data_IF_356767595741
#
_entry.id   IF_356767595741
#
_cell.length_a   1.000
_cell.length_b   1.000
_cell.length_c   1.000
_cell.angle_alpha   90.00
_cell.angle_beta   90.00
_cell.angle_gamma   90.00
#
_symmetry.space_group_name_H-M   'P 1'
#
loop_
_entity.id
_entity.type
_entity.pdbx_description
1 polymer ?
#
# COMPACT_ATOMS: atom_id res chain seq x y z
N UNK A 1 -25.51 26.86 15.81
CA UNK A 1 -24.26 26.62 15.29
C UNK A 1 -23.74 25.37 16.27
N UNK A 2 -23.88 23.86 15.53
CA UNK A 2 -23.33 22.58 16.67
C UNK A 2 -21.81 22.86 16.38
N UNK A 3 -21.66 22.50 17.26
CA UNK A 3 -20.60 22.17 18.36
C UNK A 3 -19.51 21.10 18.09
N UNK A 4 -19.44 20.46 16.70
CA UNK A 4 -18.82 19.71 15.77
C UNK A 4 -18.20 20.00 14.74
N UNK A 5 -17.92 20.85 15.01
CA UNK A 5 -16.98 21.59 13.36
C UNK A 5 -15.70 21.97 13.67
N UNK A 6 -15.76 21.70 15.20
CA UNK A 6 -13.82 22.20 15.76
C UNK A 6 -13.35 20.49 15.69
N UNK A 7 -11.69 20.63 15.56
CA UNK A 7 -10.63 19.47 15.65
C UNK A 7 -10.95 19.16 17.34
N UNK A 8 -11.19 18.66 18.17
CA UNK A 8 -11.11 18.36 19.29
C UNK A 8 -9.78 18.45 19.63
N UNK A 9 -8.88 18.05 20.90
CA UNK A 9 -7.37 18.07 20.93
C UNK A 9 -7.68 16.55 21.13
N UNK A 10 -8.23 15.79 21.48
CA UNK A 10 -8.19 13.84 21.28
C UNK A 10 -8.21 13.55 19.71
N UNK A 11 -9.31 13.91 18.66
CA UNK A 11 -9.39 13.75 17.38
C UNK A 11 -7.90 14.33 16.92
N UNK A 12 -7.08 15.45 17.16
CA UNK A 12 -6.07 15.59 16.18
C UNK A 12 -4.92 14.60 16.86
N UNK A 13 -4.66 14.61 18.11
CA UNK A 13 -3.76 13.31 18.82
C UNK A 13 -4.08 11.73 18.22
N UNK A 14 -5.14 11.77 17.89
CA UNK A 14 -5.39 10.47 17.34
C UNK A 14 -5.28 10.54 15.59
N UNK A 15 -5.10 11.51 14.89
CA UNK A 15 -4.77 11.77 13.70
C UNK A 15 -3.43 11.73 13.80
N UNK A 16 -2.41 12.19 14.25
CA UNK A 16 -1.20 12.45 14.45
C UNK A 16 -0.38 10.76 14.60
N UNK A 17 -0.62 10.45 16.10
CA UNK A 17 -0.61 9.06 16.27
C UNK A 17 -0.91 7.81 14.88
N UNK A 18 -1.84 8.00 14.13
CA UNK A 18 -1.89 7.66 12.96
C UNK A 18 -1.14 7.64 12.40
N UNK A 19 -1.01 9.21 11.94
CA UNK A 19 0.47 9.53 10.92
C UNK A 19 1.40 8.74 11.57
N UNK A 20 1.77 9.23 12.55
CA UNK A 20 3.38 8.44 12.81
C UNK A 20 3.51 7.32 12.82
N UNK A 21 2.08 6.27 12.83
CA UNK A 21 1.92 4.92 13.05
C UNK A 21 1.95 4.34 11.42
N UNK A 22 1.48 5.05 10.31
CA UNK A 22 1.77 4.73 8.91
C UNK A 22 2.98 5.32 8.47
N UNK A 23 3.35 6.44 8.88
CA UNK A 23 5.00 6.77 8.88
C UNK A 23 5.94 5.60 9.05
N UNK A 24 5.94 4.96 10.31
CA UNK A 24 6.69 3.81 10.99
C UNK A 24 6.33 2.92 9.78
N UNK A 25 4.80 2.40 9.57
CA UNK A 25 4.72 1.32 8.28
C UNK A 25 5.11 1.27 7.03
N UNK A 26 5.41 2.47 6.73
CA UNK A 26 6.10 3.27 5.42
C UNK A 26 7.63 2.70 5.79
N UNK A 27 8.44 3.11 6.32
CA UNK A 27 9.67 3.04 6.85
C UNK A 27 10.21 1.79 6.62
N UNK A 28 9.34 0.65 7.35
CA UNK A 28 9.30 -0.64 7.80
C UNK A 28 9.68 -1.64 6.21
N UNK A 29 8.74 -1.45 5.68
CA UNK A 29 8.70 -2.09 4.74
C UNK A 29 9.33 -1.72 3.55
N UNK A 30 10.20 -0.31 3.30
CA UNK A 30 11.44 -0.01 2.52
C UNK A 30 12.39 0.25 3.39
N UNK A 31 12.64 0.09 4.49
CA UNK A 31 14.03 -0.73 5.48
C UNK A 31 14.16 -2.02 5.10
N UNK A 32 13.13 -2.91 4.77
CA UNK A 32 13.83 -4.43 4.46
C UNK A 32 14.32 -4.26 2.95
N UNK A 33 13.64 -3.83 1.86
CA UNK A 33 14.06 -3.63 0.69
C UNK A 33 15.61 -2.73 0.62
N UNK A 34 15.70 -1.57 1.19
CA UNK A 34 17.61 -1.08 1.44
C UNK A 34 17.90 -1.62 1.89
N UNK A 35 18.03 -3.06 2.51
CA UNK A 35 18.64 -3.72 3.92
C UNK A 35 19.09 -5.31 2.97
N UNK A 36 18.31 -5.08 2.13
CA UNK A 36 18.05 -6.78 1.40
C UNK A 36 19.53 -7.20 0.62
N UNK A 37 20.50 -6.55 -0.01
CA UNK A 37 21.63 -6.47 -0.19
C UNK A 37 22.27 -6.80 0.99
N UNK A 38 22.68 -5.71 1.90
CA UNK A 38 23.42 -6.13 3.30
C UNK A 38 22.71 -7.61 3.68
N UNK A 39 21.98 -8.08 3.93
CA UNK A 39 21.17 -8.85 4.45
C UNK A 39 21.81 -10.16 3.78
N UNK A 40 21.01 -10.08 2.51
CA UNK A 40 21.73 -11.12 1.40
C UNK A 40 22.97 -11.88 1.30
N UNK A 41 23.86 -10.49 1.69
CA UNK A 41 25.80 -11.05 2.09
C UNK A 41 25.87 -11.49 3.15
N UNK A 42 25.42 -10.87 4.24
CA UNK A 42 26.06 -11.43 5.59
C UNK A 42 25.24 -12.57 6.01
N UNK A 43 24.24 -13.16 5.38
CA UNK A 43 23.39 -14.63 5.90
C UNK A 43 23.39 -15.45 4.72
N UNK A 44 24.33 -14.82 3.60
CA UNK A 44 24.92 -16.01 2.56
C UNK A 44 23.22 -16.38 1.77
N UNK A 45 22.24 -15.63 1.44
CA UNK A 45 21.14 -16.10 0.96
C UNK A 45 21.41 -16.64 -0.57
N UNK A 46 20.41 -16.90 -1.09
CA UNK A 46 20.16 -16.94 -2.34
C UNK A 46 19.56 -15.83 -2.53
N UNK A 47 18.91 -15.62 -3.92
CA UNK A 47 18.08 -14.53 -4.60
C UNK A 47 16.49 -14.97 -4.09
N UNK A 48 16.04 -15.89 -4.20
CA UNK A 48 14.66 -16.84 -3.85
C UNK A 48 14.46 -15.96 -2.37
N UNK A 49 15.14 -16.78 -1.32
CA UNK A 49 15.77 -16.59 -0.33
C UNK A 49 15.41 -15.24 0.14
N UNK A 50 16.23 -14.27 -0.35
CA UNK A 50 16.24 -13.27 -0.38
C UNK A 50 14.58 -12.54 -0.32
N UNK A 51 14.27 -12.62 -1.56
CA UNK A 51 12.73 -11.91 -2.18
C UNK A 51 11.78 -12.72 -1.12
N UNK A 52 12.06 -13.82 -0.67
CA UNK A 52 10.80 -14.52 0.17
C UNK A 52 10.99 -13.47 1.68
N UNK A 53 12.24 -12.75 2.05
CA UNK A 53 11.50 -12.16 2.78
C UNK A 53 10.47 -11.10 2.92
N UNK A 54 10.11 -9.92 1.79
CA UNK A 54 9.45 -9.47 1.48
C UNK A 54 8.17 -10.14 1.54
N UNK A 55 7.75 -11.28 0.83
CA UNK A 55 6.48 -12.46 0.68
C UNK A 55 6.08 -12.88 1.99
N UNK A 56 6.95 -13.18 3.29
CA UNK A 56 6.34 -13.16 4.12
C UNK A 56 5.55 -11.96 5.22
N UNK A 57 6.49 -11.06 5.01
CA UNK A 57 5.62 -9.39 5.65
C UNK A 57 4.49 -9.67 5.05
N UNK A 58 4.29 -9.59 3.17
CA UNK A 58 3.02 -9.19 2.88
C UNK A 58 1.76 -10.41 3.17
N UNK A 59 2.12 -11.85 2.91
CA UNK A 59 1.59 -12.52 4.11
C UNK A 59 0.69 -12.42 5.05
N UNK A 60 2.01 -11.70 6.32
CA UNK A 60 0.98 -11.12 7.45
C UNK A 60 0.54 -10.54 6.99
N UNK A 61 0.57 -9.09 6.25
CA UNK A 61 0.12 -7.93 6.21
C UNK A 61 -1.80 -8.51 5.67
N UNK A 62 -1.45 -9.23 4.52
CA UNK A 62 -2.68 -10.19 4.25
C UNK A 62 -3.60 -10.95 5.20
N UNK A 63 -3.38 -11.69 5.97
CA UNK A 63 -3.83 -11.97 7.19
C UNK A 63 -4.03 -11.20 8.55
N UNK A 64 -2.99 -10.30 8.73
CA UNK A 64 -3.34 -9.50 9.52
C UNK A 64 -4.55 -8.69 9.69
N UNK A 65 -4.73 -8.00 8.52
CA UNK A 65 -5.92 -7.46 8.10
C UNK A 65 -6.92 -7.68 7.74
N UNK A 66 -7.07 -8.64 7.61
CA UNK A 66 -8.32 -9.32 7.90
C UNK A 66 -9.13 -10.00 9.40
N UNK A 67 -7.90 -10.47 10.26
CA UNK A 67 -8.24 -10.80 11.34
C UNK A 67 -8.25 -9.36 12.50
N UNK A 68 -7.84 -8.39 11.99
CA UNK A 68 -7.79 -6.92 12.23
C UNK A 68 -9.20 -6.25 12.54
N UNK A 69 -10.22 -6.33 11.26
CA UNK A 69 -11.27 -6.16 10.84
C UNK A 69 -12.35 -6.80 11.95
N UNK A 70 -12.18 -7.83 11.86
CA UNK A 70 -12.67 -8.73 12.59
C UNK A 70 -12.97 -8.55 14.57
N UNK A 71 -11.65 -8.33 14.82
CA UNK A 71 -11.22 -7.64 16.01
C UNK A 71 -11.86 -6.60 16.22
N UNK A 72 -11.54 -5.52 15.60
CA UNK A 72 -12.06 -4.52 15.76
C UNK A 72 -13.15 -3.70 15.86
N UNK A 73 -14.16 -4.38 15.17
CA UNK A 73 -15.57 -4.56 16.01
C UNK A 73 -15.74 -4.79 16.92
N UNK A 74 -15.48 -5.81 17.84
CA UNK A 74 -15.34 -6.68 19.06
C UNK A 74 -14.54 -5.94 20.26
N UNK A 75 -13.52 -5.61 19.66
CA UNK A 75 -12.33 -4.98 21.00
C UNK A 75 -12.52 -3.33 21.44
N UNK A 76 -12.80 -3.14 20.27
CA UNK A 76 -12.48 -1.52 19.83
C UNK A 76 -11.94 -0.64 18.52
N UNK A 77 -11.42 0.09 18.15
CA UNK A 77 -10.85 0.28 16.91
C UNK A 77 -9.06 0.60 17.36
N UNK A 78 -9.60 1.78 18.34
CA UNK A 78 -8.08 2.47 19.35
C UNK A 78 -7.20 0.86 19.52
N UNK A 79 -7.88 0.23 20.29
CA UNK A 79 -6.89 -0.77 20.38
C UNK A 79 -6.91 -1.48 19.44
N UNK A 80 -7.30 -1.92 18.36
CA UNK A 80 -6.79 -2.90 17.78
C UNK A 80 -5.65 -2.08 17.27
N UNK A 81 -5.55 -0.67 16.38
CA UNK A 81 -4.60 -0.29 15.53
C UNK A 81 -3.40 -0.08 16.64
N UNK A 82 -3.16 0.59 18.28
CA UNK A 82 -2.81 -0.04 19.24
C UNK A 82 -1.52 -1.13 19.80
N UNK A 83 -2.65 -1.96 19.30
CA UNK A 83 -1.85 -3.94 19.15
C UNK A 83 -1.44 -3.76 18.04
N UNK A 84 -1.66 -3.65 16.90
CA UNK A 84 -0.81 -3.53 15.61
C UNK A 84 0.40 -2.59 15.47
N UNK A 85 0.44 -1.59 16.17
CA UNK A 85 1.64 -0.63 16.38
C UNK A 85 2.64 -1.29 17.11
N UNK A 86 2.37 -1.40 18.27
CA UNK A 86 3.08 -2.90 19.20
C UNK A 86 3.78 -3.71 18.78
N UNK A 87 2.89 -4.54 17.59
CA UNK A 87 3.55 -5.90 16.97
C UNK A 87 4.50 -5.40 16.14
N UNK A 88 3.92 -4.80 14.99
CA UNK A 88 4.81 -4.58 14.02
C UNK A 88 5.91 -3.68 14.72
N UNK A 89 6.12 -2.80 15.41
CA UNK A 89 7.15 -1.79 16.37
C UNK A 89 8.19 -2.88 16.82
N UNK A 90 7.62 -3.66 17.25
CA UNK A 90 8.44 -4.70 18.32
C UNK A 90 9.25 -5.77 17.65
N UNK A 91 8.60 -6.29 16.36
CA UNK A 91 8.94 -7.27 15.73
C UNK A 91 9.94 -7.09 14.77
N UNK A 92 9.58 -5.92 13.90
CA UNK A 92 10.65 -5.05 12.88
C UNK A 92 12.08 -5.06 14.15
N UNK A 93 12.11 -4.46 15.22
CA UNK A 93 13.38 -4.12 16.09
C UNK A 93 13.90 -5.00 16.39
N UNK A 94 13.10 -6.40 16.85
CA UNK A 94 13.64 -7.46 17.24
C UNK A 94 14.36 -8.45 15.92
N UNK A 95 14.23 -7.72 14.70
CA UNK A 95 15.32 -7.89 13.84
C UNK A 95 16.86 -7.94 14.10
N UNK A 96 16.89 -6.76 14.50
CA UNK A 96 18.44 -6.39 14.48
C UNK A 96 19.22 -7.67 15.53
N UNK A 97 18.50 -8.13 16.27
CA UNK A 97 18.67 -9.62 17.31
C UNK A 97 19.13 -11.01 16.15
N UNK A 98 18.57 -10.57 15.33
CA UNK A 98 18.40 -12.06 14.45
C UNK A 98 19.21 -12.46 13.58
N UNK A 99 20.32 -13.61 14.00
CA UNK A 99 21.67 -14.19 13.22
C UNK A 99 21.39 -15.07 12.48
N UNK A 100 19.98 -15.57 11.87
CA UNK A 100 19.82 -16.81 10.63
C UNK A 100 18.36 -16.10 10.13
N UNK A 101 18.30 -17.01 8.94
CA UNK A 101 17.31 -16.71 7.98
C UNK A 101 16.00 -16.69 8.38
N UNK A 102 15.89 -17.94 8.99
CA UNK A 102 14.60 -18.27 9.63
C UNK A 102 13.76 -17.15 11.14
N UNK A 103 15.14 -16.42 11.99
CA UNK A 103 14.59 -15.88 12.68
C UNK A 103 13.96 -14.35 11.97
N UNK A 104 14.65 -14.09 11.08
CA UNK A 104 14.07 -12.93 10.53
C UNK A 104 13.34 -13.13 9.57
N UNK A 105 13.00 -14.24 8.78
CA UNK A 105 11.74 -14.75 7.75
C UNK A 105 10.13 -14.41 9.40
N UNK A 106 10.49 -15.29 10.61
CA UNK A 106 9.21 -15.46 11.48
C UNK A 106 9.05 -13.70 11.87
N UNK A 107 9.93 -13.12 12.19
CA UNK A 107 9.68 -11.63 12.36
C UNK A 107 9.60 -10.98 11.39
N UNK A 108 9.40 -10.93 10.03
CA UNK A 108 9.17 -10.18 9.03
C UNK A 108 7.39 -10.47 9.17
N UNK A 109 7.13 -11.87 9.19
CA UNK A 109 5.62 -12.53 9.12
C UNK A 109 4.93 -12.59 9.93
N UNK A 110 5.81 -11.99 11.32
CA UNK A 110 4.88 -11.20 12.48
C UNK A 110 4.40 -9.81 12.72
N UNK A 111 5.48 -9.03 12.08
CA UNK A 111 5.59 -8.04 11.97
C UNK A 111 4.48 -7.32 10.94
N UNK A 112 4.48 -8.19 10.09
CA UNK A 112 3.07 -8.13 8.89
C UNK A 112 2.28 -8.13 9.43
N UNK A 113 1.79 -8.45 10.29
CA UNK A 113 0.54 -8.40 10.69
C UNK A 113 -0.10 -7.97 11.31
N UNK A 114 0.98 -6.55 12.02
CA UNK A 114 0.09 -5.44 12.57
C UNK A 114 0.37 -4.40 11.59
N UNK A 115 1.35 -4.65 10.50
CA UNK A 115 1.57 -3.60 9.25
C UNK A 115 -0.27 -4.03 8.63
N UNK A 116 -0.60 -5.15 8.30
CA UNK A 116 -1.98 -4.79 7.65
C UNK A 116 -3.29 -4.58 8.45
N UNK A 117 -2.67 -5.15 9.49
CA UNK A 117 -4.27 -4.25 10.90
C UNK A 117 -4.11 -2.70 10.41
N UNK A 118 -2.62 -1.98 10.87
CA UNK A 118 -2.69 -0.50 10.86
C UNK A 118 -3.15 0.05 9.68
N UNK A 119 -3.01 -0.20 8.37
CA UNK A 119 -3.90 0.23 7.30
C UNK A 119 -5.17 0.44 7.42
N UNK A 120 -6.00 -0.63 7.13
CA UNK A 120 -7.34 -0.44 7.05
C UNK A 120 -8.21 0.11 8.51
N UNK A 121 -7.94 -0.38 9.84
CA UNK A 121 -8.35 -0.23 11.11
C UNK A 121 -7.87 1.33 11.30
N UNK A 122 -6.51 2.08 10.80
CA UNK A 122 -5.97 3.67 11.00
C UNK A 122 -6.57 4.49 10.23
N UNK A 123 -6.99 4.04 8.51
CA UNK A 123 -7.94 5.26 8.40
C UNK A 123 -8.57 5.18 8.27
N UNK A 124 -9.79 4.03 9.01
CA UNK A 124 -10.85 4.04 9.55
C UNK A 124 -11.58 4.73 10.30
N UNK A 125 -10.74 4.40 11.59
CA UNK A 125 -10.31 5.29 12.69
C UNK A 125 -10.46 7.09 12.78
N UNK A 126 -9.22 6.93 11.88
CA UNK A 126 -9.22 8.26 11.39
C UNK A 126 -10.03 9.53 10.99
N UNK A 127 -10.92 8.42 10.00
CA UNK A 127 -12.05 8.95 9.28
C UNK A 127 -13.37 9.17 10.13
N UNK A 128 -13.26 8.88 11.51
CA UNK A 128 -14.41 8.91 12.50
C UNK A 128 -13.88 10.18 13.53
N UNK A 129 -12.60 10.66 13.49
CA UNK A 129 -12.69 11.78 14.10
C UNK A 129 -12.74 12.91 13.23
N UNK A 130 -12.69 12.71 11.94
CA UNK A 130 -12.47 14.27 10.87
C UNK A 130 -13.60 14.65 10.44
N UNK A 131 -13.91 16.01 11.05
CA UNK A 131 -15.38 16.17 10.41
C UNK A 131 -15.40 16.21 8.82
N UNK A 132 -16.33 15.87 8.67
CA UNK A 132 -16.98 15.66 6.72
C UNK A 132 -16.11 16.96 6.05
N UNK A 133 -16.29 18.42 6.28
CA UNK A 133 -15.87 19.19 5.25
C UNK A 133 -14.57 19.37 4.97
N UNK A 134 -13.43 18.26 6.13
CA UNK A 134 -11.79 18.25 5.85
C UNK A 134 -11.49 16.65 5.45
N UNK A 135 -12.27 16.31 5.63
CA UNK A 135 -12.58 14.48 5.87
C UNK A 135 -11.12 13.86 4.50
N UNK A 136 -11.33 14.44 3.37
CA UNK A 136 -10.50 13.47 2.52
C UNK A 136 -9.14 14.29 2.40
N UNK A 137 -9.13 15.63 2.81
CA UNK A 137 -7.74 15.99 2.48
C UNK A 137 -6.92 15.55 4.08
N UNK A 138 -7.49 15.22 5.15
CA UNK A 138 -6.56 14.83 6.13
C UNK A 138 -6.13 13.31 5.45
N UNK A 139 -7.22 12.60 5.14
CA UNK A 139 -6.71 11.14 5.06
C UNK A 139 -6.20 10.87 4.00
N UNK A 140 -6.17 11.93 2.85
CA UNK A 140 -4.98 12.05 1.88
C UNK A 140 -3.61 12.39 2.31
N UNK A 141 -3.42 13.39 3.44
CA UNK A 141 -1.98 13.63 4.30
C UNK A 141 -2.25 12.68 5.42
N UNK A 142 -2.55 11.31 5.61
CA UNK A 142 -2.28 10.48 6.43
C UNK A 142 -1.57 9.09 5.30
N UNK A 143 -2.43 9.33 4.11
CA UNK A 143 -1.82 8.54 3.10
C UNK A 143 -0.16 9.22 2.77
N UNK A 144 0.45 10.45 2.71
CA UNK A 144 1.05 10.83 2.65
C UNK A 144 2.22 10.59 3.60
N UNK A 145 1.90 10.23 4.56
CA UNK A 145 2.70 9.20 6.01
C UNK A 145 3.07 8.45 5.23
N UNK A 146 2.67 7.66 4.79
CA UNK A 146 3.36 6.27 4.54
C UNK A 146 4.56 6.38 3.65
N UNK A 147 4.19 7.13 2.17
CA UNK A 147 5.53 7.74 0.98
C UNK A 147 6.63 8.59 1.64
N UNK A 148 6.50 9.48 3.18
CA UNK A 148 7.32 9.94 3.75
C UNK A 148 8.39 9.12 4.45
N UNK A 149 8.08 7.90 5.40
CA UNK A 149 8.25 6.77 5.73
C UNK A 149 9.47 6.37 4.99
N UNK A 150 9.10 5.67 3.70
CA UNK A 150 9.63 5.39 2.07
C UNK A 150 10.93 6.44 2.69
N UNK A 151 11.07 7.95 2.30
CA UNK A 151 12.00 8.57 2.17
C UNK A 151 12.95 8.41 3.47
N UNK A 152 12.16 9.10 4.75
CA UNK A 152 13.10 8.54 6.04
C UNK A 152 13.67 7.43 6.16
N UNK A 153 13.18 6.54 5.54
CA UNK A 153 14.07 4.85 5.18
C UNK A 153 15.19 5.07 4.70
N UNK A 154 14.77 5.63 3.26
CA UNK A 154 16.17 5.33 2.50
C UNK A 154 17.06 6.89 2.80
N UNK A 155 16.78 7.82 3.76
CA UNK A 155 17.88 9.01 4.10
C UNK A 155 18.56 7.61 5.14
N UNK A 156 18.34 7.35 6.04
CA UNK A 156 18.29 6.81 7.04
C UNK A 156 19.58 5.58 6.61
N UNK A 157 19.00 4.74 5.71
CA UNK A 157 19.55 4.21 5.01
C UNK A 157 21.16 4.16 4.75
N UNK A 158 20.90 5.73 3.67
CA UNK A 158 22.13 5.87 3.54
C UNK A 158 23.04 6.43 4.62
N UNK A 159 22.98 6.89 5.79
CA UNK A 159 24.07 6.83 6.59
C UNK A 159 24.15 5.19 7.42
N UNK A 160 23.49 5.01 7.62
CA UNK A 160 23.01 3.87 8.72
C UNK A 160 23.80 2.66 8.21
N UNK A 161 23.43 2.23 6.72
CA UNK A 161 24.46 1.09 6.26
C UNK A 161 25.56 1.18 6.04
N UNK A 162 25.83 1.90 5.75
CA UNK A 162 27.43 1.67 4.87
C UNK A 162 28.51 1.96 6.63
N UNK A 163 27.90 2.26 7.69
CA UNK A 163 28.79 2.87 9.10
C UNK A 163 27.98 1.76 9.64
N UNK A 164 27.06 1.17 9.91
CA UNK A 164 26.79 0.71 11.25
C UNK A 164 26.34 -0.81 10.50
N UNK A 165 25.80 -1.14 9.44
CA UNK A 165 25.19 -2.29 8.70
C UNK A 165 23.80 -2.16 8.81
N UNK A 166 23.66 -3.50 8.70
CA UNK A 166 21.69 -3.72 8.76
C UNK A 166 20.73 -3.98 9.97
N UNK A 167 21.62 -3.93 10.84
CA UNK A 167 21.16 -4.16 12.16
C UNK A 167 20.57 -3.11 13.20
N UNK A 168 21.17 -2.07 12.98
CA UNK A 168 20.75 -1.00 13.60
C UNK A 168 19.75 -0.21 12.93
N UNK A 169 19.70 -0.16 11.14
CA UNK A 169 18.83 0.48 10.96
C UNK A 169 17.53 -0.35 11.27
N UNK A 170 16.71 -1.37 11.60
CA UNK A 170 15.49 -2.08 12.22
C UNK A 170 15.46 -1.57 13.60
N UNK A 171 16.66 -1.83 14.50
CA UNK A 171 16.54 -0.87 15.51
C UNK A 171 15.87 0.36 15.68
N UNK A 172 16.19 1.38 14.83
CA UNK A 172 15.57 2.66 14.88
C UNK A 172 13.75 2.78 14.36
N UNK A 173 13.69 1.85 13.44
CA UNK A 173 12.00 1.73 14.00
C UNK A 173 11.32 1.93 15.53
N UNK A 174 12.09 1.15 16.58
CA UNK A 174 11.26 1.29 17.64
C UNK A 174 10.72 2.42 18.17
N UNK A 175 11.89 3.80 17.77
CA UNK A 175 11.58 5.05 18.07
C UNK A 175 10.54 5.59 17.87
N UNK A 176 10.01 5.57 16.48
CA UNK A 176 8.53 6.31 16.56
C UNK A 176 7.66 5.64 16.60
N UNK A 177 8.18 4.23 16.72
CA UNK A 177 6.58 3.22 17.01
C UNK A 177 6.32 3.80 18.51
N UNK A 178 7.66 3.99 19.42
CA UNK A 178 7.15 4.09 21.12
C UNK A 178 6.45 5.32 20.90
N UNK A 179 6.80 6.20 19.91
CA UNK A 179 5.82 7.48 20.35
C UNK A 179 4.49 7.12 19.32
N UNK A 180 4.20 6.85 18.30
CA UNK A 180 2.95 6.60 18.23
C UNK A 180 2.13 5.81 19.12
N UNK A 181 2.76 4.40 19.89
CA UNK A 181 1.97 4.06 21.45
C UNK A 181 1.57 5.16 22.15
N UNK A 182 2.59 6.33 22.04
CA UNK A 182 2.58 6.62 23.45
C UNK A 182 1.40 7.73 22.92
N UNK A 183 1.46 8.25 22.04
CA UNK A 183 0.35 9.27 21.10
C UNK A 183 -1.29 8.40 21.43
N UNK A 184 -1.52 7.38 20.88
CA UNK A 184 -2.21 6.33 20.94
C UNK A 184 -3.02 5.80 22.57
N UNK A 185 -1.74 5.89 23.28
CA UNK A 185 -1.84 5.20 24.84
C UNK A 185 -3.59 5.49 25.44
N UNK A 186 -3.87 6.51 25.61
CA UNK A 186 -5.31 7.22 26.56
C UNK A 186 -6.39 7.68 25.16
N UNK A 187 -5.97 7.52 23.92
CA UNK A 187 -7.19 7.26 22.72
C UNK A 187 -8.17 6.89 23.28
N UNK A 188 -9.52 7.57 23.19
CA UNK A 188 -10.59 6.72 23.36
C UNK A 188 -10.87 6.27 21.78
N UNK A 189 -12.16 5.23 22.23
CA UNK A 189 -12.28 4.58 20.96
C UNK A 189 -13.46 6.21 20.42
N UNK A 190 -13.98 5.66 19.32
CA UNK A 190 -14.65 7.04 18.93
C UNK A 190 -16.35 6.91 19.45
N UNK A 191 -17.01 8.03 19.36
CA UNK A 191 -18.51 7.94 19.73
C UNK A 191 -19.52 7.18 18.81
N UNK A 192 -19.17 7.18 17.79
CA UNK A 192 -19.32 6.11 16.42
C UNK A 192 -19.28 4.65 16.58
N UNK A 193 -18.34 4.40 17.33
CA UNK A 193 -18.14 3.13 17.44
C UNK A 193 -19.48 2.13 18.93
N UNK A 194 -19.79 3.13 19.75
CA UNK A 194 -20.71 2.98 20.88
C UNK A 194 -21.57 2.66 19.87
N UNK A 195 -22.30 3.47 19.10
CA UNK A 195 -23.33 3.08 18.40
C UNK A 195 -23.52 2.01 17.06
N UNK A 196 -22.11 1.54 16.88
CA UNK A 196 -21.89 0.81 15.94
C UNK A 196 -22.34 -0.37 16.29
N UNK A 197 -21.87 -1.13 17.28
CA UNK A 197 -21.75 -2.03 18.20
C UNK A 197 -23.40 -3.00 18.03
N UNK A 198 -24.42 -2.24 18.30
CA UNK A 198 -25.53 -2.26 18.02
C UNK A 198 -26.09 -2.41 16.17
N UNK A 199 -25.38 -2.39 15.61
CA UNK A 199 -25.69 -2.46 13.97
C UNK A 199 -24.94 -3.38 13.29
N UNK A 200 -23.64 -3.41 13.95
CA UNK A 200 -22.61 -4.40 13.62
C UNK A 200 -23.02 -5.32 12.73
N UNK A 201 -24.23 -6.35 13.70
CA UNK A 201 -24.98 -7.61 12.98
C UNK A 201 -25.67 -7.42 11.59
N UNK A 202 -25.93 -6.27 11.84
CA UNK A 202 -27.23 -5.38 10.33
C UNK A 202 -25.97 -4.99 9.42
N UNK A 203 -24.59 -4.90 9.48
CA UNK A 203 -23.88 -4.57 8.45
C UNK A 203 -22.84 -6.04 7.58
N UNK A 204 -22.69 -6.73 9.04
CA UNK A 204 -21.72 -8.01 8.68
C UNK A 204 -22.85 -8.65 7.54
N UNK A 205 -24.35 -8.85 8.03
CA UNK A 205 -25.36 -8.93 7.10
C UNK A 205 -25.78 -8.45 5.70
N UNK A 206 -25.13 -7.45 5.59
CA UNK A 206 -25.63 -6.32 4.37
C UNK A 206 -24.16 -6.55 3.74
N UNK A 207 -22.94 -6.76 4.62
CA UNK A 207 -21.81 -7.13 3.69
C UNK A 207 -21.30 -8.64 3.25
N UNK A 208 -22.30 -9.31 3.42
CA UNK A 208 -22.50 -11.05 3.07
C UNK A 208 -23.34 -10.92 1.69
N UNK A 209 -24.46 -9.76 2.02
CA UNK A 209 -25.46 -9.89 0.68
C UNK A 209 -24.96 -8.77 -0.43
N UNK A 210 -24.18 -8.00 -0.06
CA UNK A 210 -23.49 -7.28 -1.14
C UNK A 210 -22.13 -8.12 -1.59
N UNK A 211 -21.19 -9.22 -1.48
CA UNK A 211 -20.95 -9.83 -1.85
C UNK A 211 -21.33 -11.21 -2.16
N UNK A 212 -22.69 -11.10 -2.39
CA UNK A 212 -23.84 -12.00 -3.16
C UNK A 212 -23.66 -11.44 -4.31
N UNK A 213 -24.00 -10.05 -4.18
CA UNK A 213 -24.83 -9.23 -5.28
C UNK A 213 -23.35 -9.08 -6.40
N UNK A 214 -22.24 -9.16 -6.04
CA UNK A 214 -21.36 -9.21 -7.13
C UNK A 214 -21.08 -10.49 -7.79
N UNK A 215 -21.78 -11.17 -7.77
CA UNK A 215 -21.52 -12.55 -8.25
C UNK A 215 -23.23 -12.99 -9.31
N UNK A 216 -23.72 -12.23 -8.52
CA UNK A 216 -25.57 -12.08 -9.17
C UNK A 216 -25.51 -11.41 -10.75
N UNK A 217 -24.71 -10.58 -11.33
CA UNK A 217 -25.08 -9.62 -12.59
C UNK A 217 -23.91 -10.14 -12.50
N UNK A 218 -23.83 -10.43 -14.29
CA UNK A 218 -23.05 -10.78 -15.24
C UNK A 218 -21.98 -9.32 -15.34
N UNK A 219 -22.62 -8.29 -15.26
CA UNK A 219 -21.99 -7.13 -16.01
C UNK A 219 -20.87 -6.62 -14.46
N UNK A 220 -21.84 -6.66 -13.75
CA UNK A 220 -20.68 -6.38 -11.94
C UNK A 220 -19.82 -7.06 -11.84
N UNK A 221 -19.91 -8.73 -11.78
CA UNK A 221 -19.18 -9.73 -11.84
C UNK A 221 -18.10 -9.53 -12.72
N UNK A 222 -18.20 -9.61 -13.85
CA UNK A 222 -17.44 -9.16 -15.15
C UNK A 222 -16.48 -8.12 -14.61
N UNK A 223 -17.12 -6.50 -14.52
CA UNK A 223 -16.15 -5.05 -13.83
C UNK A 223 -15.36 -5.55 -12.48
N UNK A 224 -15.61 -6.48 -11.52
CA UNK A 224 -15.18 -7.32 -10.85
C UNK A 224 -14.02 -8.03 -11.05
N UNK A 225 -14.01 -8.79 -11.55
CA UNK A 225 -13.25 -9.63 -12.12
C UNK A 225 -11.75 -9.04 -12.76
N UNK A 226 -12.00 -8.03 -13.56
CA UNK A 226 -11.22 -7.17 -14.49
C UNK A 226 -10.62 -6.46 -13.45
N UNK A 227 -11.00 -6.16 -12.43
CA UNK A 227 -10.88 -5.16 -11.52
C UNK A 227 -9.66 -5.74 -10.44
N UNK A 228 -10.06 -6.94 -10.02
CA UNK A 228 -9.64 -7.38 -9.51
C UNK A 228 -7.80 -8.27 -10.07
N UNK A 229 -8.51 -8.76 -11.36
CA UNK A 229 -6.66 -9.00 -12.12
C UNK A 229 -5.66 -7.30 -12.06
N UNK A 230 -6.49 -6.61 -12.48
CA UNK A 230 -5.34 -5.39 -12.77
C UNK A 230 -5.28 -4.85 -11.13
N UNK A 231 -5.69 -5.16 -9.88
CA UNK A 231 -5.41 -4.78 -8.85
C UNK A 231 -4.00 -5.89 -8.25
N UNK A 232 -4.04 -7.25 -8.80
CA UNK A 232 -2.59 -8.09 -9.10
C UNK A 232 -1.83 -7.54 -9.71
N UNK A 233 -2.04 -6.94 -10.76
CA UNK A 233 -0.90 -6.96 -11.93
C UNK A 233 -0.15 -5.83 -11.45
N UNK A 234 -1.25 -4.66 -10.70
CA UNK A 234 -0.38 -3.44 -10.18
C UNK A 234 0.28 -3.68 -8.69
N UNK A 235 0.06 -4.48 -8.40
CA UNK A 235 0.61 -4.58 -6.87
C UNK A 235 1.77 -5.46 -6.90
N UNK A 236 1.85 -6.68 -7.92
CA UNK A 236 2.70 -7.51 -8.33
C UNK A 236 4.15 -6.03 -8.96
N UNK A 237 3.67 -5.19 -9.70
CA UNK A 237 4.46 -4.71 -10.51
C UNK A 237 5.18 -3.41 -9.27
N UNK A 238 4.60 -2.90 -8.91
CA UNK A 238 4.67 -1.82 -7.35
C UNK A 238 6.05 -2.50 -6.47
N UNK A 239 4.86 -3.41 -5.61
CA UNK A 239 5.88 -4.68 -4.84
C UNK A 239 7.30 -5.33 -4.70
N UNK A 240 6.92 -5.45 -6.56
CA UNK A 240 8.34 -6.02 -6.92
C UNK A 240 9.29 -5.03 -7.06
N UNK A 241 9.26 -3.98 -8.16
CA UNK A 241 10.05 -2.70 -8.35
C UNK A 241 10.84 -2.00 -6.96
N UNK A 242 9.49 -2.23 -5.48
CA UNK A 242 10.23 -1.76 -4.81
C UNK A 242 10.96 -2.23 -3.82
N UNK A 243 10.60 -3.82 -3.39
CA UNK A 243 11.58 -4.83 -2.94
C UNK A 243 13.02 -5.11 -3.75
N UNK A 244 12.81 -4.88 -5.17
CA UNK A 244 14.47 -5.79 -5.59
C UNK A 244 14.87 -4.34 -6.11
N UNK A 245 14.40 -2.92 -6.34
CA UNK A 245 15.27 -1.33 -7.03
C UNK A 245 16.49 -1.54 -6.21
N UNK A 246 16.67 -1.89 -5.03
CA UNK A 246 18.22 -1.60 -4.23
C UNK A 246 18.95 -2.63 -4.24
N UNK A 247 18.43 -3.87 -4.24
CA UNK A 247 19.33 -4.72 -4.61
C UNK A 247 19.66 -4.56 -6.14
N UNK A 248 19.13 -3.99 -7.51
CA UNK A 248 19.62 -4.12 -8.68
C UNK A 248 20.44 -2.72 -8.72
N UNK A 249 20.42 -1.46 -7.88
CA UNK A 249 21.54 -0.94 -7.75
C UNK A 249 22.67 -1.26 -7.36
N UNK A 250 22.56 -2.10 -6.32
CA UNK A 250 23.78 -2.35 -5.48
C UNK A 250 24.59 -3.83 -5.98
N UNK A 251 23.72 -4.43 -6.67
CA UNK A 251 24.69 -5.84 -7.31
C UNK A 251 24.82 -6.20 -8.93
N UNK A 252 23.95 -5.48 -9.19
CA UNK A 252 23.35 -5.51 -11.34
C UNK A 252 24.68 -4.15 -11.42
N UNK A 253 24.65 -2.74 -10.53
CA UNK A 253 25.30 -1.81 -11.05
C UNK A 253 26.14 -0.97 -10.36
N UNK A 254 26.57 -1.90 -9.70
CA UNK A 254 27.46 -1.70 -8.06
C UNK A 254 27.36 -0.40 -8.18
N UNK A 255 26.48 0.31 -7.76
CA UNK A 255 26.26 1.38 -6.98
C UNK A 255 26.53 1.25 -5.80
N UNK A 256 27.35 2.06 -5.04
CA UNK A 256 27.68 2.09 -3.46
C UNK A 256 26.24 2.11 -2.58
N UNK A 257 26.23 1.40 -1.50
CA UNK A 257 24.60 1.48 -0.74
C UNK A 257 24.66 2.73 -0.09
N UNK A 258 24.97 4.19 0.21
CA UNK A 258 25.34 5.36 0.51
C UNK A 258 24.52 6.19 -0.88
N UNK A 259 24.52 6.03 -1.88
CA UNK A 259 23.96 6.23 -3.10
C UNK A 259 23.18 5.85 -3.27
N UNK A 260 23.19 4.59 -3.43
CA UNK A 260 21.47 3.80 -3.46
C UNK A 260 20.55 4.54 -2.51
N UNK A 261 21.10 4.82 -1.36
CA UNK A 261 19.87 5.60 -0.16
C UNK A 261 19.34 6.54 -0.76
N UNK A 262 20.21 7.59 -1.56
CA UNK A 262 19.78 8.93 -1.90
C UNK A 262 19.28 8.71 -2.87
N UNK A 263 19.55 8.09 -4.11
CA UNK A 263 18.59 7.79 -5.63
C UNK A 263 17.42 6.87 -5.11
N UNK A 264 17.09 6.62 -4.22
CA UNK A 264 15.71 5.72 -3.78
C UNK A 264 14.94 6.82 -2.77
N UNK A 265 15.88 7.39 -2.41
CA UNK A 265 14.87 8.65 -1.36
C UNK A 265 14.46 9.91 -2.35
N UNK A 266 15.10 9.94 -3.34
CA UNK A 266 14.58 10.73 -4.88
C UNK A 266 14.02 10.22 -5.58
N UNK A 267 13.64 8.88 -5.68
CA UNK A 267 12.73 8.36 -6.84
C UNK A 267 11.39 8.44 -5.85
N UNK A 268 11.38 8.10 -4.42
CA UNK A 268 9.95 8.12 -4.01
C UNK A 268 9.56 9.74 -3.63
N UNK A 269 10.36 10.80 -3.61
CA UNK A 269 10.04 11.93 -3.87
C UNK A 269 9.32 12.42 -5.33
N UNK A 270 9.80 12.00 -6.05
CA UNK A 270 9.51 12.26 -7.63
C UNK A 270 8.12 11.55 -7.52
N UNK A 271 7.91 10.20 -6.87
CA UNK A 271 6.88 9.21 -6.97
C UNK A 271 5.24 10.19 -6.22
N UNK A 272 5.99 10.59 -5.41
CA UNK A 272 4.87 11.94 -4.88
C UNK A 272 4.42 12.98 -5.82
N UNK A 273 5.26 13.77 -6.21
CA UNK A 273 4.99 14.69 -7.50
C UNK A 273 4.49 14.13 -8.56
N UNK A 274 4.70 13.15 -9.26
CA UNK A 274 3.95 12.12 -10.20
C UNK A 274 2.79 11.35 -9.49
N UNK A 275 2.28 11.01 -8.91
CA UNK A 275 0.96 10.96 -8.02
C UNK A 275 -0.17 12.45 -8.03
N UNK A 276 0.18 13.25 -8.00
CA UNK A 276 -0.01 14.67 -7.71
C UNK A 276 -0.37 15.08 -9.27
N UNK A 277 0.66 15.25 -9.73
CA UNK A 277 0.30 15.41 -11.34
C UNK A 277 -0.52 14.94 -12.08
N UNK A 278 -0.47 13.45 -11.98
CA UNK A 278 -1.06 12.17 -12.67
C UNK A 278 -2.77 12.46 -11.92
N UNK A 279 -2.80 12.40 -10.96
CA UNK A 279 -4.01 13.03 -10.45
C UNK A 279 -4.98 13.95 -10.80
N UNK A 280 -4.50 15.30 -10.90
CA UNK A 280 -4.97 16.40 -11.67
C UNK A 280 -5.09 16.07 -13.34
N UNK A 281 -4.09 15.85 -13.59
CA UNK A 281 -4.54 15.51 -15.84
C UNK A 281 -5.57 14.92 -15.19
N UNK A 282 -5.64 13.19 -14.78
CA UNK A 282 -6.66 12.36 -15.02
C UNK A 282 -8.29 12.86 -14.63
N UNK A 283 -7.99 13.69 -13.54
CA UNK A 283 -9.27 14.96 -13.43
C UNK A 283 -9.70 16.20 -15.09
N UNK A 284 -8.89 16.22 -15.75
CA UNK A 284 -8.85 16.79 -16.90
C UNK A 284 -9.24 16.48 -17.97
N UNK A 285 -8.29 15.34 -18.36
CA UNK A 285 -8.41 14.47 -19.72
C UNK A 285 -9.08 13.21 -19.08
N UNK A 286 -9.41 12.70 -18.44
CA UNK A 286 -10.54 11.19 -17.96
C UNK A 286 -9.73 10.44 -17.30
N UNK A 287 -10.22 9.57 -16.65
CA UNK A 287 -9.67 8.34 -15.63
C UNK A 287 -8.94 7.64 -16.48
N UNK A 288 -9.93 6.97 -16.99
CA UNK A 288 -9.72 5.86 -18.52
C UNK A 288 -8.32 6.27 -19.30
N UNK A 289 -8.09 7.33 -19.33
CA UNK A 289 -7.28 7.21 -20.54
C UNK A 289 -5.56 7.65 -19.65
N UNK A 290 -6.06 8.43 -18.53
CA UNK A 290 -4.51 8.53 -18.24
C UNK A 290 -4.64 7.31 -17.49
N UNK A 291 -5.21 6.42 -17.20
CA UNK A 291 -4.63 4.99 -16.59
C UNK A 291 -4.26 4.31 -17.78
N UNK A 292 -4.36 4.42 -18.54
CA UNK A 292 -3.93 3.30 -19.74
C UNK A 292 -2.64 4.39 -20.18
N UNK A 293 -2.61 5.89 -20.41
CA UNK A 293 -0.98 6.30 -20.48
C UNK A 293 -0.09 5.88 -19.05
N UNK A 294 -0.54 6.20 -18.00
CA UNK A 294 0.38 5.91 -16.89
C UNK A 294 0.67 4.33 -16.82
N UNK A 295 -0.03 3.79 -17.24
CA UNK A 295 0.39 2.34 -16.84
C UNK A 295 1.26 1.47 -18.20
N UNK A 296 0.72 1.99 -19.59
CA UNK A 296 1.43 1.82 -20.74
C UNK A 296 2.99 2.23 -20.53
N UNK A 297 2.85 3.70 -20.43
CA UNK A 297 4.24 4.63 -20.10
C UNK A 297 5.74 4.25 -19.17
N UNK A 298 4.48 3.39 -17.81
CA UNK A 298 5.73 2.79 -17.28
C UNK A 298 6.45 1.67 -17.51
N UNK A 299 5.06 0.89 -17.94
CA UNK A 299 5.52 -0.37 -18.90
C UNK A 299 6.93 -0.24 -20.01
N UNK A 300 6.62 0.99 -20.61
CA UNK A 300 7.46 0.75 -21.54
C UNK A 300 9.08 1.52 -21.35
N UNK A 301 8.57 2.10 -19.62
CA UNK A 301 9.98 2.83 -18.92
C UNK A 301 10.80 2.06 -18.47
N UNK A 302 10.06 0.73 -17.99
CA UNK A 302 11.02 -0.61 -16.80
C UNK A 302 12.09 -1.17 -17.89
N UNK A 303 12.13 -1.36 -19.33
CA UNK A 303 13.38 -2.37 -20.20
C UNK A 303 13.79 -0.71 -20.23
N UNK A 304 13.78 0.41 -20.54
CA UNK A 304 14.51 1.37 -20.61
C UNK A 304 15.87 1.49 -19.41
N UNK A 305 14.76 1.96 -18.37
CA UNK A 305 15.86 1.75 -16.89
C UNK A 305 16.54 0.81 -16.76
N UNK A 306 16.62 -0.44 -16.78
CA UNK A 306 17.22 -1.36 -16.92
C UNK A 306 18.40 -1.60 -17.75
N UNK A 307 18.08 -1.43 -18.96
CA UNK A 307 19.24 -1.74 -20.07
C UNK A 307 19.60 -0.48 -20.84
N UNK A 308 19.35 1.05 -20.23
CA UNK A 308 20.39 1.95 -20.51
C UNK A 308 20.98 2.41 -19.30
N UNK A 309 20.54 2.26 -17.92
CA UNK A 309 20.90 1.99 -16.90
C UNK A 309 22.54 2.12 -17.04
N UNK A 310 23.47 3.06 -16.49
CA UNK A 310 25.09 2.84 -16.14
C UNK A 310 25.09 3.89 -14.41
N UNK A 311 25.75 3.27 -13.89
CA UNK A 311 26.24 4.32 -12.94
C UNK A 311 26.10 5.69 -12.82
N UNK A 312 26.59 6.37 -13.48
CA UNK A 312 26.70 7.93 -14.24
C UNK A 312 25.30 8.51 -14.17
N UNK A 313 24.35 7.52 -15.18
CA UNK A 313 22.74 8.30 -15.35
C UNK A 313 21.75 7.65 -14.33
N UNK A 314 22.08 6.47 -13.96
CA UNK A 314 20.72 5.80 -13.27
C UNK A 314 20.02 6.95 -12.34
N UNK A 315 20.73 7.92 -11.34
CA UNK A 315 20.14 8.67 -11.11
C UNK A 315 19.03 9.71 -11.72
N UNK A 316 19.13 9.72 -13.02
CA UNK A 316 18.31 10.28 -13.38
C UNK A 316 17.39 9.75 -13.92
N UNK A 317 17.53 8.54 -14.59
CA UNK A 317 16.33 7.59 -14.60
C UNK A 317 15.82 6.88 -13.24
N UNK A 318 16.00 6.85 -12.29
CA UNK A 318 15.35 6.87 -11.01
C UNK A 318 14.38 7.70 -10.60
N UNK A 319 14.65 8.95 -11.32
CA UNK A 319 13.87 10.45 -10.87
C UNK A 319 12.42 10.06 -11.85
N UNK A 320 12.78 9.65 -13.10
CA UNK A 320 11.97 9.97 -13.93
C UNK A 320 10.88 8.46 -13.82
N UNK A 321 11.76 7.55 -13.38
CA UNK A 321 10.79 5.85 -13.11
C UNK A 321 10.12 6.47 -11.79
N UNK A 322 10.45 7.12 -10.75
CA UNK A 322 9.64 7.60 -9.32
C UNK A 322 8.60 8.17 -10.09
N UNK A 323 8.55 8.95 -10.68
CA UNK A 323 7.19 9.64 -11.55
C UNK A 323 6.40 9.38 -12.04
N UNK A 324 6.64 8.12 -12.61
CA UNK A 324 5.48 7.28 -13.57
C UNK A 324 5.02 5.70 -13.02
N UNK A 325 6.12 5.22 -12.05
CA UNK A 325 5.79 4.32 -11.47
C UNK A 325 5.04 4.57 -9.85
N UNK A 326 4.76 5.62 -9.35
CA UNK A 326 3.67 5.69 -8.49
C UNK A 326 1.89 6.32 -9.16
N UNK A 327 2.24 6.52 -10.79
CA UNK A 327 1.03 7.38 -11.00
C UNK A 327 -0.27 6.47 -11.49
N UNK A 328 0.18 5.16 -11.46
CA UNK A 328 -1.63 4.83 -11.54
C UNK A 328 -2.04 4.59 -9.97
N UNK A 329 -1.57 4.37 -9.14
CA UNK A 329 -1.95 5.01 -7.85
C UNK A 329 -2.99 5.97 -7.37
N UNK A 330 -2.08 7.15 -8.28
CA UNK A 330 -2.91 7.81 -8.18
C UNK A 330 -4.68 7.95 -8.69
N UNK A 331 -4.95 7.48 -9.57
CA UNK A 331 -5.94 7.14 -10.41
C UNK A 331 -6.52 5.82 -9.85
N UNK A 332 -6.03 4.82 -9.41
CA UNK A 332 -6.43 3.31 -9.25
C UNK A 332 -8.00 3.56 -8.33
N UNK A 333 -8.12 4.83 -6.88
CA UNK A 333 -9.28 4.62 -6.24
C UNK A 333 -10.00 5.27 -6.47
N UNK A 334 -10.07 6.24 -7.25
CA UNK A 334 -11.08 6.95 -7.97
C UNK A 334 -12.13 5.89 -9.37
N UNK A 335 -11.10 5.62 -10.23
CA UNK A 335 -11.61 4.39 -11.61
C UNK A 335 -12.38 3.58 -11.03
N UNK A 336 -11.60 2.91 -9.93
CA UNK A 336 -12.11 1.74 -9.45
C UNK A 336 -13.29 1.96 -8.71
N UNK A 337 -13.51 3.19 -7.85
CA UNK A 337 -14.84 3.23 -7.62
C UNK A 337 -15.59 3.77 -8.26
N UNK A 338 -15.70 4.31 -9.04
CA UNK A 338 -16.42 4.92 -10.77
C UNK A 338 -16.78 4.19 -11.32
N UNK A 339 -15.78 3.13 -11.04
CA UNK A 339 -16.70 1.59 -12.29
C UNK A 339 -18.19 0.68 -11.17
N UNK A 340 -18.24 0.78 -10.10
CA UNK A 340 -19.00 0.45 -9.36
C UNK A 340 -20.18 0.95 -8.76
N UNK A 341 -21.92 0.49 -9.06
CA UNK A 341 -22.45 1.34 -7.73
C UNK A 341 -22.55 1.42 -6.80
N UNK A 342 -23.43 2.47 -6.28
CA UNK A 342 -23.56 2.87 -4.85
C UNK A 342 -23.59 1.89 -3.62
N UNK A 343 -24.48 1.52 -4.02
CA UNK A 343 -24.68 0.15 -3.27
C UNK A 343 -23.65 -0.98 -3.08
N UNK A 344 -22.93 -1.43 -3.57
CA UNK A 344 -21.72 -2.31 -3.43
C UNK A 344 -20.41 -1.92 -3.68
N UNK A 345 -20.24 -1.02 -3.78
CA UNK A 345 -18.98 0.19 -4.32
C UNK A 345 -17.81 -0.56 -3.24
N UNK A 346 -18.29 0.23 -1.79
CA UNK A 346 -17.29 0.35 -0.87
C UNK A 346 -16.63 -1.69 -0.91
N UNK A 347 -17.30 -2.65 -1.01
CA UNK A 347 -17.67 -3.89 -0.61
C UNK A 347 -16.38 -4.76 -2.14
N UNK A 348 -17.05 -4.09 -3.37
CA UNK A 348 -16.23 -4.11 -4.63
C UNK A 348 -14.63 -3.75 -4.30
N UNK A 349 -14.81 -2.35 -4.52
CA UNK A 349 -13.12 -1.57 -4.03
C UNK A 349 -12.55 -2.00 -2.96
N UNK A 350 -12.58 -2.96 -1.40
CA UNK A 350 -11.88 -3.21 -1.43
C UNK A 350 -11.70 -4.57 -1.43
N UNK A 351 -12.35 -5.76 -1.41
CA UNK A 351 -12.26 -7.00 -1.82
C UNK A 351 -11.81 -6.94 -3.41
N UNK A 352 -11.65 -6.33 -4.41
CA UNK A 352 -10.68 -6.36 -5.61
C UNK A 352 -9.18 -5.93 -5.06
N UNK A 353 -9.21 -4.84 -4.59
CA UNK A 353 -7.87 -4.27 -3.63
C UNK A 353 -7.08 -5.30 -2.86
N UNK A 354 -7.84 -5.63 -1.95
CA UNK A 354 -7.36 -6.50 -1.08
C UNK A 354 -6.79 -8.49 -2.03
N UNK A 355 -7.69 -8.48 -2.92
CA UNK A 355 -7.20 -9.82 -3.67
C UNK A 355 -5.86 -9.46 -4.18
N UNK A 356 -5.84 -8.19 -4.36
CA UNK A 356 -4.69 -7.62 -5.26
C UNK A 356 -3.34 -7.88 -4.30
N UNK A 357 -3.22 -8.20 -3.69
CA UNK A 357 -2.27 -8.62 -2.26
C UNK A 357 -1.34 -9.59 -2.92
N UNK A 358 -2.57 -10.45 -3.29
CA UNK A 358 -1.48 -11.85 -3.79
C UNK A 358 -0.57 -11.74 -4.90
N UNK A 359 -1.01 -10.61 -5.91
CA UNK A 359 0.39 -10.00 -6.66
C UNK A 359 1.08 -9.47 -5.92
N UNK A 360 0.99 -8.71 -4.95
CA UNK A 360 1.99 -8.33 -3.95
C UNK A 360 3.06 -9.46 -3.34
N UNK A 361 2.33 -10.28 -2.44
CA UNK A 361 2.85 -11.71 -2.28
C UNK A 361 4.06 -12.48 -2.86
N UNK A 362 3.21 -12.62 -4.32
CA UNK A 362 4.11 -13.34 -5.70
C UNK A 362 5.21 -12.65 -6.15
N UNK A 363 5.07 -11.28 -6.58
CA UNK A 363 6.39 -10.65 -6.93
C UNK A 363 7.51 -11.13 -6.76
N UNK A 364 8.19 -10.81 -5.13
CA UNK A 364 9.28 -10.86 -4.73
C UNK A 364 9.86 -12.14 -5.10
N UNK A 365 9.54 -13.67 -4.91
CA UNK A 365 9.41 -14.91 -5.20
C UNK A 365 10.20 -15.21 -6.16
N UNK A 366 8.97 -14.34 -7.20
CA UNK A 366 9.24 -14.67 -8.99
C UNK A 366 10.52 -13.77 -9.31
N UNK A 367 10.68 -12.51 -8.69
CA UNK A 367 11.61 -11.81 -9.42
C UNK A 367 12.57 -12.66 -9.02
N UNK A 368 12.91 -13.25 -7.53
CA UNK A 368 14.20 -13.76 -7.13
C UNK A 368 14.10 -15.13 -7.91
N UNK A 369 13.34 -15.90 -8.32
CA UNK A 369 13.53 -16.85 -8.92
C UNK A 369 13.98 -16.53 -10.44
N UNK A 370 13.31 -15.45 -11.37
CA UNK A 370 13.93 -14.70 -12.39
C UNK A 370 15.28 -14.36 -12.33
N UNK A 371 16.05 -13.92 -11.24
CA UNK A 371 17.28 -13.05 -10.78
C UNK A 371 18.12 -14.09 -10.39
N UNK A 372 17.69 -15.30 -10.32
CA UNK A 372 18.83 -16.49 -10.57
C UNK A 372 19.02 -17.25 -11.32
N UNK A 373 18.40 -17.32 -12.29
CA UNK A 373 18.80 -17.65 -13.41
C UNK A 373 19.15 -16.60 -14.54
N UNK A 374 18.95 -15.12 -14.16
CA UNK A 374 19.57 -14.21 -15.21
C UNK A 374 20.01 -13.28 -14.91
N UNK A 375 19.26 -12.20 -14.32
CA UNK A 375 19.62 -11.04 -13.46
C UNK A 375 18.73 -10.16 -12.95
N UNK A 376 18.47 -9.23 -11.64
CA UNK A 376 17.91 -8.96 -10.84
C UNK A 376 17.10 -7.77 -12.04
N UNK A 377 17.74 -6.86 -12.50
CA UNK A 377 17.69 -5.91 -13.52
C UNK A 377 16.51 -6.53 -14.46
N UNK A 378 16.79 -8.02 -14.88
CA UNK A 378 16.10 -8.67 -15.94
C UNK A 378 14.58 -9.08 -15.05
N UNK A 379 14.84 -9.50 -14.22
CA UNK A 379 13.32 -9.65 -13.21
C UNK A 379 12.79 -8.02 -12.67
N UNK A 380 13.39 -7.35 -12.72
CA UNK A 380 12.18 -5.93 -12.80
C UNK A 380 11.59 -5.59 -14.39
N UNK A 381 12.64 -5.96 -15.18
CA UNK A 381 12.10 -5.23 -16.56
C UNK A 381 10.77 -6.11 -16.93
N UNK A 382 10.57 -7.06 -16.50
CA UNK A 382 9.34 -8.41 -17.38
C UNK A 382 8.24 -7.64 -16.14
N UNK A 383 8.53 -6.60 -15.26
CA UNK A 383 7.24 -5.92 -14.29
C UNK A 383 6.47 -5.32 -15.68
N UNK A 384 7.52 -4.91 -16.63
CA UNK A 384 6.61 -3.79 -17.36
C UNK A 384 5.31 -4.81 -17.89
N UNK A 385 5.63 -6.25 -17.97
CA UNK A 385 4.07 -6.82 -18.53
C UNK A 385 2.94 -6.53 -17.44
N UNK A 386 3.36 -6.65 -16.20
CA UNK A 386 2.27 -6.72 -15.16
C UNK A 386 1.91 -4.70 -15.25
N UNK A 387 2.43 -3.87 -15.56
CA UNK A 387 1.91 -2.96 -15.51
C UNK A 387 1.35 -2.60 -17.07
N UNK A 388 1.23 -3.56 -18.13
CA UNK A 388 0.72 -3.39 -19.14
C UNK A 388 -0.88 -4.13 -19.11
N UNK A 389 -0.44 -5.54 -18.24
CA UNK A 389 -2.03 -5.93 -18.13
C UNK A 389 -2.70 -5.01 -16.94
N UNK A 390 -2.00 -4.34 -16.66
CA UNK A 390 -2.97 -3.36 -15.41
C UNK A 390 -3.39 -2.38 -16.31
N UNK A 391 -3.12 -1.66 -17.03
CA UNK A 391 -3.63 -0.51 -17.79
C UNK A 391 -4.57 -1.12 -18.93
N UNK A 392 -4.31 -2.39 -19.56
CA UNK A 392 -4.97 -2.12 -20.95
C UNK A 392 -6.45 -3.60 -20.55
N UNK A 393 -6.11 -4.14 -19.35
CA UNK A 393 -7.39 -4.88 -18.95
C UNK A 393 -8.65 -4.07 -18.28
N UNK A 394 -8.78 -3.12 -17.24
CA UNK A 394 -9.53 -2.18 -17.36
C UNK A 394 -9.95 -1.19 -18.08
N UNK A 395 -8.41 -0.31 -18.81
CA UNK A 395 -8.55 0.60 -20.08
C UNK A 395 -9.67 0.13 -21.16
N UNK A 396 -9.11 -0.97 -21.46
CA UNK A 396 -9.94 -2.15 -22.92
C UNK A 396 -11.61 -1.67 -22.50
N UNK A 397 -11.76 -2.77 -21.66
CA UNK A 397 -12.87 -3.39 -21.36
C UNK A 397 -13.88 -2.25 -20.21
N UNK A 398 -13.56 -1.84 -19.44
CA UNK A 398 -14.48 -0.76 -18.58
C UNK A 398 -14.61 0.58 -19.07
N UNK A 399 -15.98 1.00 -19.36
CA UNK A 399 -16.30 2.16 -19.56
C UNK A 399 -15.83 3.19 -18.49
N UNK A 400 -15.61 4.41 -18.58
CA UNK A 400 -15.41 5.50 -17.57
C UNK A 400 -16.70 6.30 -17.31
N UNK A 401 -17.52 6.19 -16.10
CA UNK A 401 -18.74 6.37 -15.81
C UNK A 401 -18.37 8.11 -14.83
N UNK A 402 -18.73 8.89 -15.52
CA UNK A 402 -17.87 10.19 -14.49
C UNK A 402 -19.00 9.96 -13.28
N UNK A 403 -18.71 10.18 -12.18
CA UNK A 403 -19.19 10.63 -10.53
C UNK A 403 -19.67 12.01 -10.93
N UNK A 404 -21.47 11.43 -11.03
CA UNK A 404 -21.81 13.04 -10.53
C UNK A 404 -22.54 12.99 -9.43
N UNK A 405 -21.95 13.94 -8.43
CA UNK A 405 -22.30 14.10 -7.13
C UNK A 405 -23.31 14.44 -6.81
N UNK A 406 -24.39 14.90 -7.35
CA UNK A 406 -25.64 15.25 -7.57
C UNK A 406 -27.14 14.41 -7.82
N UNK A 407 -25.94 13.17 -8.67
CA UNK A 407 -26.84 12.34 -9.23
C UNK A 407 -27.14 11.02 -8.08
N UNK A 408 -27.60 11.21 -6.85
CA UNK A 408 -27.99 10.93 -5.88
C UNK A 408 -29.31 9.69 -6.79
N UNK A 409 -29.11 8.52 -6.24
CA UNK A 409 -29.66 7.47 -7.25
C UNK A 409 -31.43 7.74 -5.83
N UNK A 410 -32.36 8.24 -6.74
CA UNK A 410 -33.66 8.22 -5.88
C UNK A 410 -33.92 6.63 -5.08
N UNK A 411 -34.38 6.84 -3.68
CA UNK A 411 -35.07 5.50 -2.95
C UNK A 411 -35.76 4.60 -4.16
N UNK A 412 -36.72 5.18 -4.61
CA UNK A 412 -37.49 4.50 -5.74
C UNK A 412 -36.11 3.38 -6.92
N UNK A 413 -35.04 3.83 -7.13
CA UNK A 413 -34.20 3.25 -8.01
C UNK A 413 -33.97 1.55 -7.83
N UNK A 414 -33.34 2.03 -5.90
CA UNK A 414 -32.68 0.71 -5.64
C UNK A 414 -34.05 -0.19 -4.80
N UNK A 415 -35.32 0.13 -4.90
CA UNK A 415 -36.51 -0.66 -4.46
C UNK A 415 -36.54 -1.76 -5.85
N UNK A 416 -36.35 -0.93 -7.39
CA UNK A 416 -36.96 -1.40 -8.56
C UNK A 416 -35.92 -2.50 -8.92
N UNK A 417 -34.55 -1.97 -8.53
CA UNK A 417 -33.11 -3.00 -8.90
C UNK A 417 -33.47 -4.52 -7.78
N UNK A 418 -34.03 -4.19 -6.41
CA UNK A 418 -34.48 -5.43 -5.35
C UNK A 418 -35.51 -6.10 -5.80
N UNK A 419 -36.43 -5.56 -6.67
CA UNK A 419 -37.84 -6.04 -7.01
C UNK A 419 -37.28 -6.64 -7.97
N UNK A 420 -36.30 -6.52 -9.24
CA UNK A 420 -36.11 -7.34 -10.38
C UNK A 420 -35.35 -8.25 -10.27
N UNK A 421 -34.45 -8.26 -9.13
CA UNK A 421 -33.51 -9.46 -8.90
C UNK A 421 -34.25 -10.51 -7.65
N UNK A 422 -35.82 -10.68 -7.29
CA UNK A 422 -36.34 -11.56 -7.13
C UNK A 422 -36.87 -12.24 -8.23
#
# INVERSE_FOLDING_TARGET
MNTTDSFDRTGLLVIVGVFVALLVDGMDLQMLALALPSITKDLQLSTVRAGALSTYTLLGMGIGGVLAGWLADRVGRVRVVWWAVLIFSTFTGVIAWCQAYWQVAVMRFLSGFGIGALYSIGTLLAAEYVPTRVRTTVLGTLQAGWSVGYVIAALLSAYVLPRFGWRPLFACAIVPGALALALLWRAPDPPSWNATSAQAKTRAAAGSRSLALLWSDRSIRRTFLLWTAASIALQFGYYGANTWLPSYLVRDLGVNVQSMGWYVAGTYTMSVIGKVVTGYLADRVGRRAMWIVAGVVTAAYLPILIYAATPGNVAVLLLAFGFLYGAPYAINSTYLSESFPAGIRATAVATSYNLGRIGSTLSPVLIGLAAAQYSIGFGIALLGISYLVCALVPGLFIREKMFDPQAVPSPVQFDSAVRAAR
#
